data_IF_297413149088
#
_entry.id   IF_297413149088
#
_cell.length_a   1.000
_cell.length_b   1.000
_cell.length_c   1.000
_cell.angle_alpha   90.00
_cell.angle_beta   90.00
_cell.angle_gamma   90.00
#
_symmetry.space_group_name_H-M   'P 1'
#
loop_
_entity.id
_entity.type
_entity.pdbx_description
1 polymer ?
#
# COMPACT_ATOMS: atom_id res chain seq x y z
N UNK A 1 19.00 -5.60 -10.37
CA UNK A 1 18.68 -4.31 -10.94
C UNK A 1 17.30 -3.87 -10.88
N UNK A 2 17.57 -3.00 -9.63
CA UNK A 2 16.34 -2.47 -9.52
C UNK A 2 16.02 -1.02 -10.43
N UNK A 3 15.03 -0.94 -11.55
CA UNK A 3 14.77 0.13 -11.65
C UNK A 3 15.49 1.33 -11.37
N UNK A 4 15.63 2.08 -12.38
CA UNK A 4 16.08 3.80 -12.44
C UNK A 4 16.17 4.21 -10.86
N UNK A 5 17.52 5.50 -10.79
CA UNK A 5 17.24 5.84 -9.29
C UNK A 5 15.99 6.37 -8.48
N UNK A 6 15.30 6.29 -7.70
CA UNK A 6 14.43 7.11 -7.28
C UNK A 6 14.83 7.73 -6.40
N UNK A 7 15.26 9.31 -6.68
CA UNK A 7 15.92 9.94 -5.73
C UNK A 7 14.94 10.39 -4.70
N UNK A 8 13.85 10.53 -4.56
CA UNK A 8 12.73 10.69 -3.79
C UNK A 8 12.29 9.87 -2.15
N UNK A 9 13.08 8.35 -2.63
CA UNK A 9 13.01 6.99 -1.93
C UNK A 9 13.88 7.80 -0.69
N UNK A 10 15.02 8.47 -1.04
CA UNK A 10 16.41 8.40 -0.14
C UNK A 10 16.41 9.69 1.08
N UNK A 11 15.37 10.60 0.63
CA UNK A 11 15.28 11.67 1.85
C UNK A 11 13.95 11.77 2.08
N UNK A 12 13.47 11.96 3.47
CA UNK A 12 12.31 11.66 4.51
C UNK A 12 11.50 13.05 3.66
N UNK A 13 11.83 14.21 3.77
CA UNK A 13 11.34 15.40 3.67
C UNK A 13 10.69 14.92 1.81
N UNK A 14 11.76 14.65 1.14
CA UNK A 14 11.06 14.19 0.11
C UNK A 14 10.05 13.49 -0.85
N UNK A 15 10.08 12.42 0.68
CA UNK A 15 9.07 11.26 0.52
C UNK A 15 7.92 11.81 0.86
N UNK A 16 7.72 12.41 1.76
CA UNK A 16 6.30 13.24 2.43
C UNK A 16 5.52 14.29 1.62
N UNK A 17 6.75 15.08 0.83
CA UNK A 17 6.07 15.96 -0.10
C UNK A 17 5.62 14.98 -1.87
N UNK A 18 6.17 13.70 -1.52
CA UNK A 18 5.78 12.70 -2.72
C UNK A 18 4.44 12.01 -2.42
N UNK A 19 4.41 11.20 -1.41
CA UNK A 19 2.98 11.52 -0.71
C UNK A 19 1.72 12.43 -0.65
N UNK A 20 2.20 13.69 -0.41
CA UNK A 20 1.11 14.78 -0.54
C UNK A 20 0.72 14.65 -2.37
N UNK A 21 1.23 14.83 -3.32
CA UNK A 21 1.67 14.70 -4.32
C UNK A 21 0.62 13.98 -4.93
N UNK A 22 1.05 12.61 -4.49
CA UNK A 22 -0.34 11.27 -4.37
C UNK A 22 -1.48 11.40 -3.97
N UNK A 23 -1.61 11.86 -3.00
CA UNK A 23 -2.91 12.33 -2.09
C UNK A 23 -3.95 13.14 -2.90
N UNK A 24 -3.34 14.67 -3.51
CA UNK A 24 -3.71 15.28 -4.26
C UNK A 24 -4.28 14.81 -5.86
N UNK A 25 -3.26 13.98 -6.23
CA UNK A 25 -3.71 13.29 -7.38
C UNK A 25 -4.69 12.08 -7.63
N UNK A 26 -4.46 11.54 -6.18
CA UNK A 26 -5.99 10.75 -6.31
C UNK A 26 -7.74 11.19 -6.09
N UNK A 27 -7.38 12.54 -4.80
CA UNK A 27 -8.37 13.41 -4.49
C UNK A 27 -9.55 13.88 -6.25
N UNK A 28 -8.48 14.12 -6.73
CA UNK A 28 -8.78 14.90 -7.98
C UNK A 28 -9.17 13.86 -8.91
N UNK A 29 -8.70 12.42 -9.22
CA UNK A 29 -9.24 11.38 -10.45
C UNK A 29 -10.47 11.01 -9.22
N UNK A 30 -10.47 10.82 -7.72
CA UNK A 30 -12.17 10.29 -7.45
C UNK A 30 -13.03 11.74 -7.57
N UNK A 31 -12.86 12.69 -8.18
CA UNK A 31 -13.58 13.88 -8.69
C UNK A 31 -13.86 13.72 -10.09
N UNK A 32 -12.92 13.59 -11.27
CA UNK A 32 -13.12 13.77 -12.15
C UNK A 32 -13.17 12.59 -13.31
N UNK A 33 -12.99 10.98 -12.74
CA UNK A 33 -12.56 10.47 -13.58
C UNK A 33 -14.58 9.67 -13.43
N UNK A 34 -15.53 9.72 -14.73
CA UNK A 34 -16.64 8.59 -14.45
C UNK A 34 -16.59 7.16 -13.97
N UNK A 35 -15.18 7.12 -13.32
CA UNK A 35 -15.39 5.34 -13.44
C UNK A 35 -15.06 5.15 -11.63
N UNK A 36 -15.69 3.71 -11.20
CA UNK A 36 -15.26 3.98 -9.90
C UNK A 36 -14.14 3.87 -9.48
N UNK A 37 -13.22 4.08 -8.46
CA UNK A 37 -12.28 3.83 -7.93
C UNK A 37 -12.31 3.54 -6.44
N UNK A 38 -11.58 2.18 -6.15
CA UNK A 38 -11.71 1.66 -5.19
C UNK A 38 -10.24 1.30 -3.92
N UNK A 39 -9.96 2.47 -3.52
CA UNK A 39 -8.51 2.06 -2.35
C UNK A 39 -8.49 1.12 -1.61
N UNK A 40 -7.82 1.24 -1.53
CA UNK A 40 -7.46 -0.52 -0.45
C UNK A 40 -6.05 -0.13 0.10
N UNK A 41 -6.36 -0.35 1.10
CA UNK A 41 -5.97 -0.18 2.76
C UNK A 41 -5.14 -1.62 3.02
N UNK A 42 -3.72 -1.30 2.88
CA UNK A 42 -2.62 -2.26 3.27
C UNK A 42 -3.15 -3.30 5.01
N UNK A 43 -3.03 -2.70 5.48
CA UNK A 43 -3.76 -2.87 7.09
C UNK A 43 -4.96 -3.47 7.21
N UNK A 44 -6.22 -2.84 6.20
CA UNK A 44 -7.40 -3.73 6.25
C UNK A 44 -7.43 -4.87 5.22
N UNK A 45 -6.47 -4.76 3.99
CA UNK A 45 -6.10 -6.25 3.79
C UNK A 45 -5.28 -7.47 4.58
N UNK A 46 -4.39 -6.73 5.09
CA UNK A 46 -3.76 -7.54 6.39
C UNK A 46 -4.98 -8.52 7.40
N UNK A 47 -5.68 -7.57 7.75
CA UNK A 47 -6.68 -7.44 8.90
C UNK A 47 -7.42 -8.75 8.71
N UNK A 48 -8.14 -8.18 7.58
CA UNK A 48 -9.24 -8.94 6.90
C UNK A 48 -8.98 -9.53 5.15
N UNK A 49 -8.15 -10.59 4.97
CA UNK A 49 -7.44 -11.10 3.95
C UNK A 49 -8.68 -11.54 2.99
N UNK A 50 -9.65 -12.27 3.38
CA UNK A 50 -10.37 -12.94 2.48
C UNK A 50 -11.85 -11.99 2.12
N UNK A 51 -12.25 -11.36 3.21
CA UNK A 51 -13.21 -10.47 3.29
C UNK A 51 -13.06 -9.16 2.22
N UNK A 52 -11.54 -8.89 2.57
CA UNK A 52 -11.21 -7.45 1.22
C UNK A 52 -10.99 -8.62 -0.08
N UNK A 53 -10.32 -9.36 -0.47
CA UNK A 53 -10.10 -10.39 -1.76
C UNK A 53 -11.44 -10.54 -2.24
N UNK A 54 -12.85 -10.91 -1.11
CA UNK A 54 -13.66 -10.49 -2.15
C UNK A 54 -14.37 -9.20 -2.39
N UNK A 55 -14.38 -8.23 -1.34
CA UNK A 55 -14.83 -6.96 -2.16
C UNK A 55 -14.09 -6.60 -2.99
N UNK A 56 -12.95 -6.74 -3.41
CA UNK A 56 -11.90 -6.06 -4.85
C UNK A 56 -12.78 -7.49 -5.84
N UNK A 57 -12.91 -8.81 -5.54
CA UNK A 57 -13.14 -9.34 -6.95
C UNK A 57 -15.04 -8.88 -7.55
N UNK A 58 -15.58 -8.63 -6.32
CA UNK A 58 -17.06 -7.90 -6.69
C UNK A 58 -17.22 -6.62 -6.85
N UNK A 59 -16.35 -5.98 -6.48
CA UNK A 59 -15.88 -4.61 -6.79
C UNK A 59 -15.81 -4.55 -8.63
N UNK A 60 -14.39 -5.73 -9.02
CA UNK A 60 -13.95 -5.73 -10.58
C UNK A 60 -15.18 -6.39 -11.44
N UNK A 61 -16.28 -6.65 -10.71
CA UNK A 61 -17.52 -7.35 -10.85
C UNK A 61 -17.09 -8.72 -12.00
N UNK A 62 -16.38 -9.50 -11.43
CA UNK A 62 -16.07 -11.08 -11.91
C UNK A 62 -16.20 -12.10 -10.79
N UNK A 63 -16.28 -13.26 -10.99
CA UNK A 63 -16.66 -14.42 -10.34
C UNK A 63 -15.49 -14.75 -9.13
N UNK A 64 -15.76 -15.08 -8.03
CA UNK A 64 -15.28 -15.49 -7.10
C UNK A 64 -14.21 -17.11 -7.38
N UNK A 65 -13.07 -17.31 -7.69
CA UNK A 65 -12.00 -18.02 -7.27
C UNK A 65 -11.28 -18.67 -6.10
N UNK A 66 -11.35 -19.62 -5.31
CA UNK A 66 -10.30 -20.35 -4.79
C UNK A 66 -9.46 -20.07 -4.68
N UNK A 67 -8.69 -20.10 -5.88
CA UNK A 67 -6.93 -19.34 -6.63
C UNK A 67 -7.01 -18.14 -5.70
N UNK A 68 -8.13 -17.24 -5.81
CA UNK A 68 -7.51 -15.74 -5.17
C UNK A 68 -7.12 -15.83 -4.12
N UNK A 69 -7.04 -16.98 -3.39
CA UNK A 69 -6.58 -16.77 -1.85
C UNK A 69 -4.85 -17.26 -2.22
N UNK A 70 -4.60 -17.83 -3.06
CA UNK A 70 -3.18 -18.50 -3.61
C UNK A 70 -2.52 -18.24 -4.57
N UNK A 71 -2.85 -16.81 -4.31
CA UNK A 71 -1.75 -15.25 -5.30
C UNK A 71 -0.30 -16.01 -5.29
N UNK A 72 0.32 -16.47 -3.98
CA UNK A 72 1.75 -17.19 -3.45
C UNK A 72 2.10 -17.96 -4.30
N UNK A 73 1.31 -19.16 -5.02
CA UNK A 73 1.20 -19.99 -5.72
C UNK A 73 1.60 -19.67 -7.31
N UNK A 74 1.15 -18.30 -7.61
CA UNK A 74 1.36 -18.06 -9.17
C UNK A 74 2.25 -18.54 -9.66
N UNK A 75 2.64 -19.05 -10.76
CA UNK A 75 3.90 -19.19 -11.47
C UNK A 75 4.63 -18.07 -12.52
N UNK A 76 3.97 -17.11 -12.54
CA UNK A 76 4.25 -15.80 -13.29
C UNK A 76 5.27 -15.26 -12.58
N UNK A 77 6.46 -15.06 -13.54
CA UNK A 77 7.29 -13.67 -13.34
C UNK A 77 7.22 -12.71 -12.69
N UNK A 78 7.51 -11.69 -11.06
CA UNK A 78 6.95 -11.22 -10.40
C UNK A 78 8.28 -10.56 -10.89
N UNK A 79 8.23 -9.36 -11.25
CA UNK A 79 9.47 -8.38 -11.47
C UNK A 79 9.73 -7.36 -10.32
N UNK A 80 9.54 -7.28 -8.95
CA UNK A 80 9.15 -6.33 -7.91
C UNK A 80 10.15 -6.81 -7.10
N UNK A 81 10.15 -5.03 -6.19
CA UNK A 81 11.72 -5.29 -5.03
C UNK A 81 11.10 -6.26 -3.79
N UNK A 82 10.01 -6.54 -4.13
CA UNK A 82 9.06 -7.59 -3.17
C UNK A 82 9.00 -8.56 -3.55
N UNK A 83 9.68 -9.24 -4.99
CA UNK A 83 9.10 -10.58 -5.05
C UNK A 83 9.30 -11.63 -4.51
N UNK A 84 10.22 -11.52 -3.54
CA UNK A 84 10.45 -12.78 -2.05
C UNK A 84 9.29 -12.66 -1.40
N UNK A 85 8.66 -11.50 -1.02
CA UNK A 85 7.81 -11.08 -0.12
C UNK A 85 6.28 -11.72 -0.43
N UNK A 86 6.42 -11.03 -2.07
CA UNK A 86 4.89 -11.91 -2.92
C UNK A 86 4.44 -13.22 -2.87
N UNK A 87 5.64 -13.78 -2.87
CA UNK A 87 5.94 -15.67 -2.66
C UNK A 87 5.90 -15.86 -1.56
N UNK A 88 5.55 -14.95 0.29
CA UNK A 88 4.98 -15.25 0.83
C UNK A 88 3.65 -15.66 1.30
N UNK A 89 2.85 -16.53 1.93
CA UNK A 89 1.55 -15.93 2.50
C UNK A 89 1.42 -14.42 3.16
N UNK A 90 0.26 -14.11 3.02
CA UNK A 90 -0.03 -13.11 3.47
C UNK A 90 0.65 -12.76 5.07
N UNK A 91 1.40 -11.93 5.37
CA UNK A 91 2.03 -12.08 6.67
C UNK A 91 1.93 -10.56 7.77
N UNK A 92 1.40 -10.25 8.96
CA UNK A 92 1.34 -9.31 9.38
C UNK A 92 2.78 -8.96 10.21
N UNK A 93 3.72 -9.50 10.07
CA UNK A 93 4.63 -8.92 10.62
C UNK A 93 5.38 -7.47 10.09
N UNK A 94 4.85 -7.00 8.95
CA UNK A 94 5.31 -5.91 8.58
C UNK A 94 5.07 -4.85 9.21
N UNK A 95 3.38 -4.74 9.85
CA UNK A 95 2.60 -3.67 10.44
C UNK A 95 3.24 -3.01 11.35
N UNK A 96 3.27 -2.02 11.72
CA UNK A 96 3.98 -0.94 12.56
C UNK A 96 5.60 -1.21 12.65
N UNK A 97 6.31 -1.73 11.75
CA UNK A 97 7.35 -2.29 11.77
C UNK A 97 8.10 -0.90 11.20
N UNK A 98 7.49 0.34 11.20
CA UNK A 98 8.48 1.45 11.31
C UNK A 98 8.56 2.06 12.59
N UNK A 99 7.66 1.97 13.53
CA UNK A 99 7.50 2.40 14.79
C UNK A 99 9.15 2.11 15.43
N UNK A 100 9.77 1.09 15.22
CA UNK A 100 11.14 0.30 15.58
C UNK A 100 11.94 2.38 15.56
N UNK A 101 11.76 2.63 14.17
CA UNK A 101 12.44 3.54 13.81
C UNK A 101 11.83 5.52 14.19
N UNK A 102 10.90 4.82 14.86
CA UNK A 102 10.28 6.50 14.92
C UNK A 102 10.97 7.48 15.11
N UNK A 103 11.92 7.67 15.91
CA UNK A 103 13.01 8.60 16.64
C UNK A 103 13.59 9.05 15.15
N UNK A 104 13.48 8.29 14.39
CA UNK A 104 14.32 8.64 12.78
C UNK A 104 13.27 9.85 11.83
N UNK A 105 11.95 9.71 11.89
CA UNK A 105 11.44 9.90 11.17
C UNK A 105 10.66 11.48 11.12
N UNK A 106 11.17 12.11 11.65
CA UNK A 106 11.02 13.41 12.13
C UNK A 106 10.43 14.18 10.92
N UNK A 107 11.26 14.49 9.85
CA UNK A 107 11.18 15.23 8.56
C UNK A 107 10.12 14.67 7.82
N UNK A 108 10.02 13.24 7.58
CA UNK A 108 8.62 12.18 7.09
C UNK A 108 7.19 12.91 7.65
N UNK A 109 7.53 13.03 9.11
CA UNK A 109 6.09 13.41 9.68
C UNK A 109 5.66 14.67 9.49
N UNK A 110 6.89 15.81 9.93
CA UNK A 110 6.76 17.55 9.56
C UNK A 110 6.55 17.43 7.81
N UNK A 111 6.79 16.49 7.21
CA UNK A 111 6.44 16.64 5.77
C UNK A 111 4.96 16.27 5.41
N UNK A 112 4.90 15.11 5.96
CA UNK A 112 2.95 14.44 5.68
C UNK A 112 2.53 15.35 6.08
N UNK A 113 1.99 16.33 7.06
CA UNK A 113 1.40 17.25 7.85
C UNK A 113 0.09 16.50 8.17
N UNK A 114 -1.33 17.17 7.41
CA UNK A 114 -2.29 16.68 7.99
C UNK A 114 -2.16 14.93 7.74
N UNK A 115 -1.44 14.21 6.75
CA UNK A 115 -1.25 12.74 6.40
C UNK A 115 -0.67 12.49 7.49
N UNK A 116 -0.26 12.70 8.59
CA UNK A 116 0.69 11.96 9.37
C UNK A 116 -0.84 11.95 10.65
N UNK A 117 -1.35 10.74 10.83
CA UNK A 117 -2.47 10.37 12.00
C UNK A 117 -1.46 10.01 12.45
N UNK A 118 -1.39 10.07 14.20
CA UNK A 118 -0.46 9.67 15.23
C UNK A 118 -1.93 7.97 15.39
N UNK A 119 -1.68 7.27 14.64
CA UNK A 119 -2.61 5.89 15.26
C UNK A 119 -2.75 5.86 16.80
N UNK A 120 -3.58 6.22 17.58
CA UNK A 120 -3.53 5.92 18.58
C UNK A 120 -4.14 4.36 19.00
N UNK A 121 -3.42 3.55 19.11
CA UNK A 121 -3.97 2.12 19.43
C UNK A 121 -3.65 1.68 20.71
N UNK A 122 -5.41 1.62 21.41
CA UNK A 122 -6.01 1.32 22.36
C UNK A 122 -5.84 -0.30 22.51
#
# INVERSE_FOLDING_TARGET
HFAAPMPFANNLTSLGHYYQGYEAIMAHWHKVLPLPIMDVQYEEMVADHEGMCKRIIDFVGVDWEQACMQSHKTKRTVKTASTWQVRQPLYTTSVERWRLFDKHLDPLKQALGDFYKETTVN
#
